data_IF_136430553589
#
_entry.id   IF_136430553589
#
_cell.length_a   1.000
_cell.length_b   1.000
_cell.length_c   1.000
_cell.angle_alpha   90.00
_cell.angle_beta   90.00
_cell.angle_gamma   90.00
#
_symmetry.space_group_name_H-M   'P 1'
#
loop_
_entity.id
_entity.type
_entity.pdbx_description
1 polymer ?
#
# COMPACT_ATOMS: atom_id res chain seq x y z
N UNK A 1 26.91 -47.09 34.10
CA UNK A 1 28.08 -47.18 33.18
C UNK A 1 28.92 -45.68 32.56
N UNK A 2 29.49 -45.24 32.33
CA UNK A 2 30.14 -44.28 32.83
C UNK A 2 30.45 -43.94 30.71
N UNK A 3 30.06 -42.17 30.64
CA UNK A 3 30.78 -41.60 29.74
C UNK A 3 31.87 -42.03 28.47
N UNK A 4 31.17 -41.41 27.38
CA UNK A 4 32.04 -40.76 26.40
C UNK A 4 31.15 -39.47 25.30
N UNK A 5 31.86 -38.40 25.45
CA UNK A 5 33.20 -38.42 24.89
C UNK A 5 33.26 -36.72 23.82
N UNK A 6 33.85 -36.02 24.13
CA UNK A 6 34.15 -34.46 23.42
C UNK A 6 34.26 -34.74 22.14
N UNK A 7 33.86 -33.72 21.47
CA UNK A 7 34.67 -32.24 20.49
C UNK A 7 34.45 -32.60 18.95
N UNK A 8 34.86 -31.42 18.49
CA UNK A 8 34.59 -30.97 16.89
C UNK A 8 33.36 -30.49 16.79
N UNK A 9 33.47 -29.40 15.47
CA UNK A 9 34.12 -28.45 14.95
C UNK A 9 33.46 -27.44 14.33
N UNK A 10 34.20 -25.55 14.29
CA UNK A 10 33.34 -24.57 14.10
C UNK A 10 32.18 -23.48 13.52
N UNK A 11 32.09 -22.29 13.55
CA UNK A 11 31.78 -21.15 13.16
C UNK A 11 30.99 -21.20 11.84
N UNK A 12 29.99 -20.78 12.09
CA UNK A 12 29.46 -19.54 10.82
C UNK A 12 28.63 -18.22 11.60
N UNK A 13 29.31 -17.39 11.40
CA UNK A 13 28.39 -16.24 11.63
C UNK A 13 27.63 -15.86 10.52
N UNK A 14 26.69 -15.46 10.36
CA UNK A 14 25.55 -14.05 9.79
C UNK A 14 24.46 -14.26 9.89
N UNK A 15 23.63 -12.75 10.35
CA UNK A 15 22.49 -12.52 11.02
C UNK A 15 21.20 -13.18 10.56
N UNK A 16 20.18 -13.20 11.25
CA UNK A 16 19.22 -13.09 10.91
C UNK A 16 18.86 -11.40 10.45
N UNK A 17 18.15 -11.12 8.98
CA UNK A 17 17.58 -10.29 8.64
C UNK A 17 16.17 -10.58 8.79
N UNK A 18 15.42 -10.14 9.41
CA UNK A 18 13.52 -9.99 9.18
C UNK A 18 13.48 -10.03 7.89
N UNK A 19 13.18 -10.70 7.34
CA UNK A 19 11.96 -10.44 5.81
C UNK A 19 10.54 -10.27 6.76
N UNK A 20 10.42 -8.86 6.96
CA UNK A 20 8.92 -8.52 7.06
C UNK A 20 8.44 -8.21 5.10
N UNK A 21 7.98 -9.41 4.57
CA UNK A 21 7.10 -8.99 3.37
C UNK A 21 5.88 -8.77 3.45
N UNK A 22 5.31 -7.39 4.13
CA UNK A 22 4.11 -6.74 3.90
C UNK A 22 4.08 -7.37 2.46
N UNK A 23 2.97 -8.36 2.23
CA UNK A 23 2.48 -9.18 0.69
C UNK A 23 1.86 -8.12 0.10
N UNK A 24 3.11 -6.91 -0.45
CA UNK A 24 2.14 -6.12 -1.92
C UNK A 24 1.13 -6.45 -2.21
N UNK A 25 0.29 -6.12 -2.42
CA UNK A 25 -1.24 -6.10 -2.65
C UNK A 25 -0.82 -5.66 -4.54
N UNK A 26 -0.90 -6.82 -5.27
CA UNK A 26 -0.63 -6.04 -6.49
C UNK A 26 -2.64 -5.89 -6.99
N UNK A 27 -2.45 -4.66 -7.54
CA UNK A 27 -4.34 -4.49 -8.40
C UNK A 27 -3.82 -4.32 -9.77
N UNK A 28 -4.90 -4.58 -10.75
CA UNK A 28 -5.47 -4.38 -11.92
C UNK A 28 -5.76 -3.42 -12.30
N UNK A 29 -4.80 -2.30 -12.84
CA UNK A 29 -5.37 -1.00 -12.48
C UNK A 29 -5.92 -0.47 -14.18
N UNK A 30 -5.69 -1.69 -15.37
CA UNK A 30 -5.87 -1.41 -16.37
C UNK A 30 -7.47 -0.84 -16.55
N UNK A 31 -8.44 -1.53 -16.20
CA UNK A 31 -10.12 -1.10 -16.10
C UNK A 31 -10.37 -0.06 -15.62
N UNK A 32 -9.46 0.87 -15.36
CA UNK A 32 -9.50 2.17 -15.02
C UNK A 32 -8.96 3.09 -16.09
N UNK A 33 -8.34 2.87 -17.33
CA UNK A 33 -7.60 3.21 -18.01
C UNK A 33 -8.50 3.16 -19.39
N UNK A 34 -8.44 4.11 -20.38
CA UNK A 34 -9.16 3.83 -22.06
C UNK A 34 -8.32 3.74 -22.91
N UNK A 35 -8.81 2.76 -23.63
CA UNK A 35 -7.71 1.93 -24.71
C UNK A 35 -8.11 2.70 -26.13
N UNK A 36 -6.98 2.65 -26.81
CA UNK A 36 -7.35 3.04 -27.99
C UNK A 36 -6.67 1.91 -28.88
N UNK A 37 -6.75 1.83 -30.48
CA UNK A 37 -6.10 1.12 -31.29
C UNK A 37 -6.14 2.29 -33.18
N UNK A 38 -4.88 1.13 -33.73
CA UNK A 38 -4.80 1.53 -34.69
C UNK A 38 -5.68 1.94 -35.97
N UNK A 39 -6.28 0.75 -35.56
CA UNK A 39 -8.00 0.67 -36.72
C UNK A 39 -8.67 -0.03 -36.27
N UNK A 40 -10.12 0.33 -36.51
CA UNK A 40 -11.04 -0.81 -36.26
C UNK A 40 -11.71 -1.67 -37.35
N UNK A 41 -12.00 -3.35 -36.98
CA UNK A 41 -12.05 -3.67 -37.77
C UNK A 41 -13.16 -3.90 -37.83
N UNK A 42 -14.09 -3.43 -38.89
CA UNK A 42 -15.56 -3.39 -38.80
C UNK A 42 -16.48 -2.17 -38.10
N UNK A 43 -17.52 -2.59 -37.37
CA UNK A 43 -17.65 -1.64 -36.32
C UNK A 43 -17.97 -2.18 -35.09
N UNK A 44 -17.18 -3.22 -34.71
CA UNK A 44 -17.73 -4.02 -33.23
C UNK A 44 -16.89 -4.85 -32.73
N UNK A 45 -15.68 -4.46 -32.85
CA UNK A 45 -14.24 -4.83 -32.30
C UNK A 45 -13.37 -3.59 -31.55
N UNK A 46 -14.01 -3.25 -30.48
CA UNK A 46 -13.33 -1.97 -29.99
C UNK A 46 -12.64 -2.28 -29.37
N UNK A 47 -11.49 -1.09 -28.88
CA UNK A 47 -10.23 -1.23 -28.27
C UNK A 47 -10.40 -1.62 -26.92
N UNK A 48 -11.78 -1.16 -26.69
CA UNK A 48 -12.02 -1.25 -25.16
C UNK A 48 -12.53 -2.79 -24.28
N UNK A 49 -12.61 -3.58 -25.40
CA UNK A 49 -13.04 -4.81 -25.08
C UNK A 49 -12.34 -6.12 -24.81
N UNK A 50 -10.53 -5.22 -24.79
CA UNK A 50 -9.45 -5.94 -24.24
C UNK A 50 -9.61 -5.58 -22.39
N UNK A 51 -10.49 -5.00 -22.19
CA UNK A 51 -10.92 -4.21 -20.60
C UNK A 51 -11.67 -4.26 -19.57
N UNK A 52 -12.66 -5.23 -20.32
CA UNK A 52 -14.14 -5.49 -19.78
C UNK A 52 -13.71 -6.69 -19.11
N UNK A 53 -13.41 -7.32 -18.81
CA UNK A 53 -13.02 -8.68 -18.17
C UNK A 53 -13.94 -9.83 -18.21
N UNK A 54 -13.74 -10.09 -19.63
CA UNK A 54 -14.62 -10.70 -20.66
C UNK A 54 -13.33 -11.82 -21.40
N UNK A 55 -13.20 -12.49 -21.24
CA UNK A 55 -12.29 -13.88 -22.21
C UNK A 55 -12.47 -13.56 -23.37
N UNK A 56 -13.85 -13.47 -23.83
CA UNK A 56 -14.51 -13.70 -25.07
C UNK A 56 -15.27 -12.48 -26.02
N UNK A 57 -15.01 -11.32 -25.27
CA UNK A 57 -14.87 -10.15 -26.02
C UNK A 57 -13.42 -10.13 -26.25
N UNK A 58 -13.48 -9.23 -27.68
CA UNK A 58 -12.35 -9.26 -27.83
C UNK A 58 -12.10 -7.82 -28.89
N UNK A 59 -10.70 -7.16 -29.24
CA UNK A 59 -10.36 -6.17 -30.07
C UNK A 59 -9.93 -6.56 -31.15
N UNK A 60 -9.92 -6.01 -32.48
CA UNK A 60 -9.36 -6.65 -33.86
C UNK A 60 -9.01 -5.40 -34.49
N UNK A 61 -7.92 -5.49 -35.13
CA UNK A 61 -7.49 -4.62 -36.09
C UNK A 61 -7.61 -4.92 -37.25
N UNK A 62 -7.75 -3.50 -38.22
CA UNK A 62 -7.61 -4.14 -39.94
C UNK A 62 -6.52 -4.82 -40.05
N UNK A 63 -6.14 -5.56 -41.26
CA UNK A 63 -5.20 -6.28 -41.75
C UNK A 63 -4.07 -4.84 -42.56
N UNK A 64 -2.86 -4.53 -41.75
CA UNK A 64 -1.61 -3.40 -41.46
C UNK A 64 -0.43 -3.58 -41.56
N UNK A 65 0.24 -2.35 -41.56
CA UNK A 65 1.78 -2.90 -41.35
C UNK A 65 1.49 -2.40 -39.73
N UNK A 66 2.33 -2.54 -38.80
CA UNK A 66 2.69 -2.23 -37.17
C UNK A 66 1.34 -2.10 -36.09
N UNK A 67 0.09 -3.03 -36.76
CA UNK A 67 -1.26 -2.64 -35.93
C UNK A 67 -0.83 -2.69 -34.33
N UNK A 68 -1.04 -1.77 -33.76
CA UNK A 68 -0.82 -1.63 -31.91
C UNK A 68 -2.36 -1.45 -31.30
N UNK A 69 -2.44 -1.81 -30.11
CA UNK A 69 -3.16 -1.04 -28.96
C UNK A 69 -2.70 -0.31 -28.22
N UNK A 70 -3.19 0.63 -27.40
CA UNK A 70 -2.52 1.55 -26.29
C UNK A 70 -3.84 1.24 -25.11
N UNK A 71 -3.10 1.66 -24.29
CA UNK A 71 -3.76 1.99 -22.84
C UNK A 71 -3.38 3.28 -22.44
N UNK A 72 -4.43 4.20 -21.96
CA UNK A 72 -3.64 5.19 -21.23
C UNK A 72 -4.51 4.83 -20.00
N UNK A 73 -3.66 4.61 -18.73
CA UNK A 73 -3.44 4.53 -17.46
C UNK A 73 -3.86 5.25 -16.87
N UNK A 74 -4.13 6.89 -17.52
CA UNK A 74 -4.41 8.09 -16.93
C UNK A 74 -3.59 9.05 -15.77
N UNK A 75 -2.65 8.40 -15.31
CA UNK A 75 -1.08 8.37 -14.62
C UNK A 75 -0.30 7.42 -14.83
N UNK A 76 1.27 8.35 -14.40
CA UNK A 76 1.71 7.17 -14.65
C UNK A 76 2.12 6.00 -13.08
N UNK A 77 2.20 4.68 -13.38
CA UNK A 77 2.46 3.99 -12.54
C UNK A 77 3.66 3.13 -12.39
N UNK A 78 3.99 1.96 -11.57
CA UNK A 78 5.32 1.15 -11.97
C UNK A 78 5.05 0.31 -11.81
N UNK A 79 4.58 -0.52 -12.81
CA UNK A 79 3.69 -1.49 -13.84
C UNK A 79 4.67 -2.67 -13.39
N UNK A 80 4.54 -3.65 -12.16
CA UNK A 80 5.03 -5.09 -12.25
C UNK A 80 5.07 -6.31 -13.33
N UNK A 81 3.72 -6.33 -13.55
CA UNK A 81 3.40 -6.84 -15.12
C UNK A 81 2.28 -6.53 -15.68
N UNK A 82 2.36 -7.29 -17.17
CA UNK A 82 0.94 -7.49 -17.91
C UNK A 82 0.68 -8.62 -18.27
N UNK A 83 -0.68 -8.95 -18.25
CA UNK A 83 -0.97 -10.30 -19.09
C UNK A 83 -2.29 -9.97 -20.11
N UNK A 84 -1.64 -11.21 -21.06
CA UNK A 84 -2.48 -11.04 -22.68
C UNK A 84 -3.38 -12.13 -22.87
N UNK A 85 -4.61 -12.26 -23.05
CA UNK A 85 -5.46 -12.79 -23.18
C UNK A 85 -5.70 -12.86 -24.66
N UNK A 86 -5.47 -14.21 -24.80
CA UNK A 86 -5.41 -14.84 -26.67
C UNK A 86 -6.53 -14.65 -26.74
N UNK A 87 -7.05 -14.75 -28.36
CA UNK A 87 -8.55 -15.13 -29.14
C UNK A 87 -8.65 -16.66 -28.50
N UNK A 88 -10.02 -17.38 -28.40
CA UNK A 88 -9.93 -18.77 -28.27
C UNK A 88 -10.75 -19.55 -29.21
N UNK A 89 -10.98 -18.76 -30.55
CA UNK A 89 -11.51 -19.61 -31.35
C UNK A 89 -10.82 -19.99 -32.45
N UNK A 90 -9.81 -18.84 -33.04
CA UNK A 90 -8.58 -19.28 -34.40
C UNK A 90 -7.56 -18.77 -33.93
N UNK A 91 -6.30 -18.84 -34.89
CA UNK A 91 -5.54 -17.78 -35.40
C UNK A 91 -4.77 -17.16 -34.45
N UNK A 92 -4.39 -18.03 -33.45
CA UNK A 92 -3.59 -18.03 -32.05
C UNK A 92 -2.69 -17.37 -31.82
N UNK A 93 -1.71 -17.78 -33.38
CA UNK A 93 -0.51 -17.32 -33.70
C UNK A 93 0.03 -15.87 -34.71
N UNK A 94 -1.58 -15.38 -34.16
CA UNK A 94 -1.43 -13.87 -34.88
C UNK A 94 -0.77 -13.03 -34.03
N UNK A 95 -0.66 -13.26 -32.61
CA UNK A 95 -0.29 -12.62 -31.58
C UNK A 95 1.89 -12.33 -31.39
N UNK A 96 2.10 -13.58 -32.34
CA UNK A 96 3.24 -13.72 -32.01
C UNK A 96 4.52 -12.59 -32.61
N UNK A 97 5.29 -12.59 -31.96
CA UNK A 97 6.27 -11.48 -31.99
C UNK A 97 5.52 -9.85 -31.60
N UNK A 98 4.59 -9.63 -30.98
CA UNK A 98 4.06 -8.57 -30.37
C UNK A 98 4.81 -8.54 -29.28
N UNK A 99 4.80 -7.02 -29.46
CA UNK A 99 5.78 -6.18 -27.90
C UNK A 99 5.08 -5.41 -27.57
N UNK A 100 5.22 -5.65 -26.01
CA UNK A 100 4.72 -4.79 -24.85
C UNK A 100 5.71 -3.74 -24.64
N UNK A 101 4.40 -2.65 -24.35
CA UNK A 101 6.12 -1.27 -24.53
C UNK A 101 5.06 -0.46 -22.94
N UNK A 102 6.41 -0.18 -22.67
CA UNK A 102 5.54 1.10 -21.70
C UNK A 102 6.08 1.99 -21.51
N UNK A 103 5.53 3.10 -20.88
CA UNK A 103 6.21 4.53 -20.67
C UNK A 103 5.35 5.84 -20.78
N UNK A 104 5.83 7.15 -21.09
CA UNK A 104 5.33 8.24 -20.52
C UNK A 104 4.83 8.76 -22.17
N UNK A 105 5.86 8.28 -23.52
CA UNK A 105 5.47 8.92 -24.43
C UNK A 105 4.09 8.37 -25.72
N UNK A 106 2.90 9.16 -25.65
CA UNK A 106 1.46 8.76 -26.14
C UNK A 106 1.29 8.38 -28.28
N UNK A 107 2.08 9.22 -28.49
CA UNK A 107 1.97 9.88 -29.78
C UNK A 107 2.88 8.77 -30.43
N UNK A 108 3.92 7.99 -30.35
CA UNK A 108 4.71 6.90 -31.11
C UNK A 108 5.27 5.77 -30.17
N UNK A 109 4.04 4.70 -30.28
CA UNK A 109 4.33 3.55 -30.02
C UNK A 109 5.68 2.91 -29.80
N UNK A 110 6.85 3.06 -30.62
CA UNK A 110 7.81 2.67 -30.32
C UNK A 110 9.07 3.63 -29.97
N UNK A 111 8.60 4.96 -29.66
CA UNK A 111 9.35 5.31 -28.36
C UNK A 111 9.09 5.25 -26.86
N UNK A 112 8.48 4.39 -26.34
CA UNK A 112 8.32 3.80 -25.19
C UNK A 112 9.46 2.28 -25.17
N UNK A 113 10.22 2.02 -24.08
CA UNK A 113 10.94 0.63 -23.61
C UNK A 113 9.94 -0.17 -24.00
N UNK A 114 10.37 -1.75 -24.64
CA UNK A 114 10.23 -2.53 -24.50
C UNK A 114 9.72 -3.70 -23.38
N UNK A 115 8.86 -3.99 -22.82
CA UNK A 115 8.33 -4.85 -21.86
C UNK A 115 9.11 -6.08 -21.59
N UNK A 116 8.29 -6.58 -22.49
CA UNK A 116 8.71 -8.34 -23.06
C UNK A 116 8.28 -8.10 -24.55
N UNK A 117 8.28 -9.52 -25.34
CA UNK A 117 7.81 -10.07 -26.80
C UNK A 117 7.19 -11.01 -26.21
N UNK A 118 6.22 -11.01 -26.80
CA UNK A 118 5.25 -12.16 -26.92
C UNK A 118 5.79 -13.44 -27.88
N UNK A 119 5.88 -14.61 -27.48
CA UNK A 119 6.74 -15.39 -28.19
C UNK A 119 5.55 -16.39 -28.63
N UNK A 120 4.51 -16.62 -27.88
CA UNK A 120 3.70 -17.33 -28.22
C UNK A 120 2.54 -17.06 -26.99
N UNK A 121 1.15 -17.40 -27.27
CA UNK A 121 -0.23 -17.52 -26.52
C UNK A 121 -1.02 -18.90 -26.96
N UNK A 122 -1.08 -19.46 -26.16
CA UNK A 122 -2.43 -20.85 -27.09
C UNK A 122 -3.84 -20.00 -27.09
N UNK A 123 -4.25 -20.79 -27.82
CA UNK A 123 -6.19 -20.26 -27.90
C UNK A 123 -6.48 -20.16 -26.80
N UNK A 124 -7.02 -18.86 -26.42
CA UNK A 124 -7.91 -18.77 -25.28
C UNK A 124 -7.16 -18.70 -23.84
N UNK A 125 -5.97 -18.68 -23.86
CA UNK A 125 -5.04 -19.02 -22.91
C UNK A 125 -4.67 -17.41 -22.35
N UNK A 126 -4.22 -17.33 -21.06
CA UNK A 126 -3.20 -16.08 -20.58
C UNK A 126 -2.51 -16.49 -20.08
N UNK A 127 -1.54 -15.42 -20.59
CA UNK A 127 -0.12 -15.70 -20.36
C UNK A 127 0.13 -14.28 -19.54
N UNK A 128 1.45 -14.04 -18.73
CA UNK A 128 1.75 -13.12 -17.86
C UNK A 128 3.40 -12.98 -18.22
N UNK A 129 3.52 -11.35 -18.66
CA UNK A 129 5.12 -11.05 -18.88
C UNK A 129 5.17 -10.21 -17.73
N UNK A 130 6.21 -10.34 -17.05
CA UNK A 130 6.94 -9.32 -16.16
C UNK A 130 7.33 -7.93 -16.53
N UNK A 131 7.43 -6.89 -16.00
CA UNK A 131 7.73 -5.77 -16.06
C UNK A 131 8.36 -5.21 -15.12
N UNK A 132 9.23 -5.84 -14.48
CA UNK A 132 9.83 -5.06 -13.67
C UNK A 132 10.32 -3.94 -12.99
N UNK A 133 8.64 -3.58 -12.61
CA UNK A 133 8.38 -1.93 -11.83
C UNK A 133 8.71 -1.07 -13.30
N UNK A 134 8.56 -0.86 -14.54
CA UNK A 134 8.41 0.11 -15.52
C UNK A 134 7.89 1.02 -15.29
N UNK A 135 8.05 2.46 -15.10
CA UNK A 135 7.10 3.17 -15.16
C UNK A 135 6.78 3.93 -16.08
N UNK A 136 5.13 3.80 -16.31
CA UNK A 136 4.80 4.53 -17.45
C UNK A 136 3.19 5.27 -17.24
N UNK A 137 2.91 5.43 -17.74
CA UNK A 137 1.24 6.26 -18.12
C UNK A 137 0.75 5.18 -19.56
N UNK A 138 1.51 5.12 -19.90
CA UNK A 138 0.91 4.38 -21.61
C UNK A 138 1.56 2.78 -21.89
N UNK A 139 0.53 1.83 -21.81
CA UNK A 139 0.93 0.87 -21.83
C UNK A 139 0.69 0.49 -23.71
N UNK A 140 1.23 -0.29 -24.08
CA UNK A 140 1.22 -0.33 -25.83
C UNK A 140 1.59 -1.90 -25.75
N UNK A 141 0.48 -2.70 -27.01
CA UNK A 141 0.55 -3.94 -27.34
C UNK A 141 0.50 -3.61 -28.58
N UNK A 142 1.79 -3.84 -29.41
CA UNK A 142 2.00 -3.99 -30.82
C UNK A 142 2.79 -4.96 -31.79
N UNK A 143 2.45 -4.86 -32.86
CA UNK A 143 2.67 -6.49 -34.00
C UNK A 143 4.02 -5.39 -34.98
N UNK A 144 5.63 -5.25 -34.48
CA UNK A 144 6.24 -5.05 -35.76
C UNK A 144 6.32 -5.58 -37.14
N UNK A 145 5.36 -5.65 -37.87
CA UNK A 145 5.41 -6.35 -39.08
C UNK A 145 4.32 -6.01 -40.39
N UNK A 146 4.42 -6.12 -41.24
CA UNK A 146 3.61 -6.37 -42.22
C UNK A 146 2.52 -7.22 -42.42
N UNK A 147 1.57 -6.46 -43.03
CA UNK A 147 -0.08 -7.33 -42.87
C UNK A 147 -0.12 -7.89 -41.66
N UNK A 148 -0.50 -7.40 -40.81
CA UNK A 148 -0.73 -8.11 -39.93
C UNK A 148 -2.13 -7.78 -39.00
N UNK A 149 -2.53 -8.43 -37.99
CA UNK A 149 -3.54 -8.05 -37.85
C UNK A 149 -3.73 -8.58 -35.83
N UNK A 150 -3.97 -7.34 -34.85
CA UNK A 150 -3.97 -7.73 -33.70
C UNK A 150 -5.18 -8.03 -32.99
N UNK A 151 -5.46 -8.39 -32.39
CA UNK A 151 -6.39 -9.32 -31.30
C UNK A 151 -6.35 -9.62 -30.08
N UNK A 152 -6.55 -8.77 -29.25
CA UNK A 152 -6.68 -8.99 -27.79
C UNK A 152 -7.80 -9.01 -26.94
N UNK A 153 -8.18 -9.83 -26.11
CA UNK A 153 -9.40 -10.77 -25.31
C UNK A 153 -9.18 -9.97 -24.01
N UNK A 154 -8.16 -9.82 -23.20
CA UNK A 154 -8.34 -9.32 -22.26
C UNK A 154 -6.84 -8.97 -22.05
N UNK A 155 -6.14 -7.61 -21.64
CA UNK A 155 -5.24 -6.87 -21.06
C UNK A 155 -4.96 -6.65 -19.81
N UNK A 156 -4.27 -7.08 -18.63
CA UNK A 156 -4.67 -6.87 -17.08
C UNK A 156 -3.07 -6.03 -17.50
N UNK A 157 -3.36 -5.51 -16.51
CA UNK A 157 -1.81 -4.31 -15.90
C UNK A 157 -1.74 -4.40 -14.65
N UNK A 158 -0.60 -5.13 -13.68
CA UNK A 158 -0.91 -5.33 -12.43
C UNK A 158 0.36 -4.09 -12.02
N UNK A 159 0.01 -3.28 -10.94
CA UNK A 159 0.65 -2.42 -10.46
C UNK A 159 0.92 -2.70 -9.05
N UNK A 160 1.94 -2.54 -8.45
CA UNK A 160 2.40 -2.76 -7.19
C UNK A 160 2.28 -0.68 -6.72
N UNK A 161 1.50 -0.40 -5.40
CA UNK A 161 1.62 0.43 -4.62
C UNK A 161 2.96 0.94 -3.56
N UNK A 162 4.00 0.27 -3.59
CA UNK A 162 5.08 0.36 -2.63
C UNK A 162 5.43 1.26 -1.38
N UNK A 163 5.09 1.38 -0.40
CA UNK A 163 5.05 2.35 0.50
C UNK A 163 3.53 3.15 0.83
N UNK A 164 2.80 3.10 -0.20
CA UNK A 164 1.29 3.60 0.52
C UNK A 164 0.83 2.86 1.94
N UNK A 165 1.16 4.33 2.45
CA UNK A 165 1.03 3.81 4.29
C UNK A 165 -0.45 3.88 4.49
N UNK A 166 -1.32 4.13 3.57
CA UNK A 166 -2.99 4.44 4.08
C UNK A 166 -3.85 3.26 3.61
N UNK A 167 -3.04 2.44 2.62
CA UNK A 167 -3.67 0.88 2.34
C UNK A 167 -3.87 0.16 3.30
N UNK A 168 -5.17 -0.16 3.53
CA UNK A 168 -5.77 -0.97 4.25
C UNK A 168 -6.12 -0.73 5.82
N UNK A 169 -5.96 1.24 5.71
CA UNK A 169 -6.21 1.99 7.09
C UNK A 169 -7.07 2.04 7.77
N UNK A 170 -7.70 2.23 8.72
CA UNK A 170 -9.21 2.81 9.40
C UNK A 170 -9.18 3.76 8.52
N UNK A 171 -10.24 4.79 8.25
CA UNK A 171 -10.04 5.75 7.85
C UNK A 171 -12.24 6.48 8.37
N UNK A 172 -11.75 7.50 8.48
CA UNK A 172 -13.04 8.07 9.06
C UNK A 172 -13.56 9.52 8.68
N UNK A 173 -14.76 9.88 8.46
CA UNK A 173 -15.30 11.28 7.47
C UNK A 173 -16.52 12.07 8.72
N UNK A 174 -16.52 13.24 8.21
CA UNK A 174 -17.71 14.42 8.55
C UNK A 174 -19.42 13.36 8.48
N UNK A 175 -19.48 13.21 7.49
CA UNK A 175 -20.49 12.48 6.58
C UNK A 175 -20.51 12.10 5.88
N UNK A 176 -21.56 11.51 5.23
CA UNK A 176 -21.42 10.41 3.60
C UNK A 176 -22.80 10.50 3.56
N UNK A 177 -22.10 11.11 2.02
CA UNK A 177 -23.30 11.30 0.41
C UNK A 177 -23.73 10.10 0.03
N UNK A 178 -24.92 9.44 0.28
CA UNK A 178 -25.35 8.33 -0.41
C UNK A 178 -24.42 7.45 -0.32
N UNK A 179 -23.87 6.69 -1.43
CA UNK A 179 -23.37 5.90 -1.47
C UNK A 179 -21.80 5.93 -1.53
N UNK A 180 -20.75 7.39 -1.56
CA UNK A 180 -19.79 7.98 -1.39
C UNK A 180 -19.04 7.71 -0.38
N UNK A 181 -18.43 6.06 0.12
CA UNK A 181 -18.67 5.67 1.39
C UNK A 181 -16.55 6.22 1.83
N UNK A 182 -16.76 6.35 2.97
CA UNK A 182 -14.93 7.04 3.55
C UNK A 182 -13.92 5.69 2.83
N UNK A 183 -14.15 4.24 2.69
CA UNK A 183 -13.16 3.71 2.63
C UNK A 183 -12.72 3.65 0.90
N UNK A 184 -13.14 4.16 0.16
CA UNK A 184 -13.38 4.64 -1.51
C UNK A 184 -12.14 5.34 -1.75
N UNK A 185 -11.54 5.98 -0.51
CA UNK A 185 -10.53 7.10 -0.43
C UNK A 185 -9.03 6.35 -0.68
N UNK A 186 -9.41 5.16 -0.59
CA UNK A 186 -8.00 4.25 -0.05
C UNK A 186 -8.21 2.93 -0.80
N UNK A 187 -9.00 2.41 -1.63
CA UNK A 187 -8.99 1.13 -2.30
C UNK A 187 -8.65 1.04 -3.40
N UNK A 188 -7.55 1.99 -3.47
CA UNK A 188 -6.87 2.03 -5.14
C UNK A 188 -7.06 2.54 -6.21
N UNK A 189 -8.84 2.48 -6.25
CA UNK A 189 -9.74 3.07 -7.75
C UNK A 189 -9.72 4.45 -7.40
N UNK A 190 -8.90 5.53 -8.33
CA UNK A 190 -9.30 6.68 -8.38
C UNK A 190 -10.24 7.03 -9.48
N UNK A 191 -11.26 6.20 -9.60
CA UNK A 191 -12.76 6.47 -10.10
C UNK A 191 -12.40 7.28 -11.34
N UNK A 192 -11.63 7.08 -12.12
CA UNK A 192 -11.68 7.33 -13.72
C UNK A 192 -12.64 7.32 -14.61
N UNK A 193 -13.39 6.13 -14.08
CA UNK A 193 -14.51 5.95 -15.32
C UNK A 193 -15.85 5.51 -14.52
N UNK A 194 -15.76 5.34 -13.38
CA UNK A 194 -17.15 5.52 -12.12
C UNK A 194 -16.54 6.52 -11.03
N UNK A 195 -17.07 7.56 -11.05
CA UNK A 195 -16.53 8.25 -9.99
C UNK A 195 -17.59 8.02 -9.10
N UNK A 196 -19.11 7.14 -9.52
CA UNK A 196 -20.14 7.40 -8.04
C UNK A 196 -19.54 6.23 -7.58
N UNK A 197 -18.83 5.02 -8.03
CA UNK A 197 -18.46 3.91 -7.02
C UNK A 197 -17.78 4.22 -6.18
N UNK A 198 -16.53 4.98 -6.64
CA UNK A 198 -15.42 5.17 -6.53
C UNK A 198 -14.47 6.04 -5.75
N UNK A 199 -15.09 6.86 -5.71
CA UNK A 199 -14.69 8.09 -4.61
C UNK A 199 -15.54 8.44 -3.59
N UNK A 200 -15.14 8.97 -2.30
CA UNK A 200 -15.98 9.19 -1.40
C UNK A 200 -16.56 10.75 -1.57
N UNK A 201 -17.43 11.16 -0.49
CA UNK A 201 -17.77 12.59 -0.88
C UNK A 201 -18.42 12.67 0.69
N UNK A 202 -19.03 13.59 1.25
CA UNK A 202 -19.58 14.19 2.54
C UNK A 202 -20.52 14.59 2.02
N UNK A 203 -21.39 15.06 2.47
CA UNK A 203 -23.13 15.85 2.35
C UNK A 203 -22.12 17.36 2.33
N UNK A 204 -23.18 18.48 2.50
CA UNK A 204 -22.73 19.86 2.51
C UNK A 204 -23.04 20.10 4.12
N UNK A 205 -21.73 20.34 4.57
CA UNK A 205 -22.04 20.94 5.53
C UNK A 205 -20.91 21.86 5.60
N UNK A 206 -20.72 22.75 6.88
CA UNK A 206 -19.74 23.07 7.53
C UNK A 206 -18.08 22.37 7.77
N UNK A 207 -17.26 22.85 7.21
CA UNK A 207 -15.61 22.04 7.60
C UNK A 207 -15.90 20.43 7.59
N UNK A 208 -16.59 20.27 6.17
CA UNK A 208 -16.39 18.65 6.51
C UNK A 208 -14.93 18.39 6.29
N UNK A 209 -14.56 16.68 6.72
CA UNK A 209 -13.49 16.49 7.05
C UNK A 209 -13.34 15.07 6.71
N UNK A 210 -12.20 14.89 5.89
CA UNK A 210 -11.70 12.91 6.04
C UNK A 210 -10.51 12.65 6.71
N UNK A 211 -10.66 11.74 7.36
CA UNK A 211 -8.98 11.43 8.09
C UNK A 211 -8.78 10.01 8.33
N UNK A 212 -7.34 9.65 7.90
CA UNK A 212 -7.12 8.01 7.96
C UNK A 212 -6.30 7.88 9.65
N UNK A 213 -5.97 6.73 10.20
CA UNK A 213 -5.43 6.55 10.88
C UNK A 213 -4.16 5.39 10.26
N UNK A 214 -2.87 5.97 9.98
CA UNK A 214 -2.02 5.30 9.98
C UNK A 214 -1.72 4.26 10.51
N UNK A 215 -2.33 3.40 12.06
CA UNK A 215 -2.15 2.88 12.98
C UNK A 215 -0.83 3.68 13.88
N UNK A 216 0.00 3.63 13.40
CA UNK A 216 1.44 4.27 14.31
C UNK A 216 1.74 5.88 13.85
N UNK A 217 2.98 6.36 14.24
CA UNK A 217 3.58 7.67 13.84
C UNK A 217 4.46 7.12 13.12
N UNK A 218 4.44 7.99 11.68
CA UNK A 218 5.07 8.12 10.82
C UNK A 218 5.91 9.30 10.34
N UNK A 219 7.06 9.18 10.16
CA UNK A 219 7.67 10.60 8.88
C UNK A 219 6.87 10.48 7.46
N UNK A 220 6.17 11.65 7.62
CA UNK A 220 5.03 11.57 6.08
C UNK A 220 5.51 12.62 5.26
N UNK A 221 6.25 12.13 4.36
CA UNK A 221 6.91 12.88 3.56
C UNK A 221 6.19 13.19 2.02
N UNK A 222 5.25 12.68 1.71
CA UNK A 222 4.11 13.52 1.01
C UNK A 222 2.73 12.54 1.04
N UNK A 223 1.70 13.78 0.51
CA UNK A 223 0.60 12.70 0.51
C UNK A 223 0.01 12.99 -1.03
N UNK A 224 -0.53 12.25 -2.09
CA UNK A 224 -1.03 11.90 -3.23
C UNK A 224 -2.19 12.05 -3.14
N UNK A 225 -3.08 12.93 -3.82
CA UNK A 225 -4.55 12.94 -3.88
C UNK A 225 -5.38 13.21 -5.25
N UNK A 226 -6.19 12.20 -5.63
CA UNK A 226 -6.62 12.29 -7.10
C UNK A 226 -8.15 13.24 -6.25
N UNK A 227 -7.99 13.83 -7.32
CA UNK A 227 -9.36 14.95 -7.55
C UNK A 227 -10.61 13.52 -8.43
N UNK A 228 -11.87 14.42 -8.53
CA UNK A 228 -12.88 13.87 -9.27
C UNK A 228 -12.89 13.93 -10.35
N UNK A 229 -13.39 13.42 -11.48
CA UNK A 229 -13.03 13.45 -12.99
C UNK A 229 -14.55 14.04 -14.03
N UNK A 230 -15.51 13.58 -13.44
CA UNK A 230 -16.75 13.88 -13.92
C UNK A 230 -16.94 15.76 -14.15
N UNK A 231 -17.41 15.66 -12.60
CA UNK A 231 -17.44 17.00 -12.74
C UNK A 231 -17.20 18.02 -11.17
N UNK A 232 -17.19 19.39 -11.09
CA UNK A 232 -17.13 20.43 -9.70
C UNK A 232 -15.68 19.83 -8.90
N UNK A 233 -14.71 19.90 -10.10
CA UNK A 233 -12.86 19.46 -9.68
C UNK A 233 -12.80 20.76 -8.15
N UNK A 234 -13.26 22.03 -8.94
CA UNK A 234 -13.25 23.05 -7.93
C UNK A 234 -13.62 22.98 -6.27
N UNK A 235 -14.16 22.01 -5.84
CA UNK A 235 -15.01 22.02 -4.75
C UNK A 235 -13.76 21.39 -3.92
N UNK A 236 -12.63 21.11 -3.80
CA UNK A 236 -11.80 20.70 -3.40
C UNK A 236 -10.07 22.07 -3.27
N UNK A 237 -10.88 23.17 -3.90
CA UNK A 237 -10.11 23.83 -3.80
C UNK A 237 -10.01 24.67 -2.47
N UNK A 238 -9.03 25.12 -1.35
CA UNK A 238 -8.93 25.30 -0.30
C UNK A 238 -8.73 24.69 1.20
N UNK A 239 -9.24 22.99 0.78
CA UNK A 239 -9.30 21.85 1.31
C UNK A 239 -7.21 21.94 1.89
N UNK A 240 -7.10 21.62 3.15
CA UNK A 240 -6.07 21.16 4.25
C UNK A 240 -5.42 19.86 4.48
N UNK A 241 -4.19 20.00 4.06
CA UNK A 241 -4.16 18.32 4.64
C UNK A 241 -2.70 18.71 5.84
N UNK A 242 -3.19 17.93 6.95
CA UNK A 242 -3.07 18.14 8.24
C UNK A 242 -2.51 16.97 8.70
N UNK A 243 -1.43 17.31 9.43
CA UNK A 243 -0.84 15.71 9.97
C UNK A 243 -0.26 16.03 11.49
N UNK A 244 -0.76 14.55 12.39
CA UNK A 244 -0.32 14.65 13.58
C UNK A 244 -0.51 13.53 14.47
N UNK A 245 -0.93 14.14 15.45
CA UNK A 245 -0.68 12.76 16.91
C UNK A 245 -2.07 13.34 17.34
N UNK A 246 -3.01 14.22 17.53
CA UNK A 246 -4.19 14.37 18.11
C UNK A 246 -5.31 14.20 17.32
N UNK A 247 -6.08 14.01 18.60
CA UNK A 247 -7.80 13.68 17.45
C UNK A 247 -8.55 15.33 18.37
N UNK A 248 -8.24 15.47 18.91
CA UNK A 248 -8.87 17.37 19.39
C UNK A 248 -9.50 17.81 17.86
N UNK A 249 -10.87 17.95 18.38
CA UNK A 249 -11.68 18.88 16.89
C UNK A 249 -11.40 17.49 15.79
N UNK A 250 -11.72 16.16 15.97
CA UNK A 250 -11.03 15.15 15.44
C UNK A 250 -9.94 15.45 14.23
N UNK A 251 -8.70 15.75 15.15
CA UNK A 251 -7.47 15.88 14.56
C UNK A 251 -7.12 17.20 13.37
N UNK A 252 -8.47 17.64 12.83
CA UNK A 252 -8.44 19.18 12.45
C UNK A 252 -7.66 20.24 12.62
N UNK A 253 -7.12 19.89 14.19
CA UNK A 253 -6.23 21.00 14.64
C UNK A 253 -4.74 20.72 14.74
N UNK A 254 -4.46 19.68 14.04
CA UNK A 254 -3.14 19.29 13.85
C UNK A 254 -2.62 20.55 12.92
N UNK A 255 -1.26 20.33 12.88
CA UNK A 255 -0.42 21.55 11.92
C UNK A 255 -0.82 20.76 10.43
N UNK A 256 -0.24 22.15 9.82
CA UNK A 256 -1.07 22.26 7.72
C UNK A 256 0.13 21.28 7.53
N UNK A 257 0.08 20.60 6.95
CA UNK A 257 0.67 20.42 5.79
C UNK A 257 1.25 21.50 4.41
N UNK A 258 -0.18 21.54 4.09
CA UNK A 258 -0.35 22.37 3.09
C UNK A 258 -1.80 22.64 2.75
N UNK A 259 -1.89 23.92 1.92
CA UNK A 259 -3.55 23.94 1.19
C UNK A 259 -3.45 23.66 0.21
N UNK A 260 -4.44 23.23 -0.71
CA UNK A 260 -4.82 22.96 -1.96
C UNK A 260 -4.97 23.68 -2.72
N UNK A 261 -4.66 24.73 -3.78
CA UNK A 261 -5.68 25.64 -4.25
C UNK A 261 -6.44 25.22 -5.44
N UNK A 262 -5.92 24.06 -6.11
CA UNK A 262 -6.85 23.35 -6.77
C UNK A 262 -6.20 22.24 -6.93
N UNK A 263 -6.94 20.90 -8.05
CA UNK A 263 -6.33 20.08 -8.66
C UNK A 263 -7.14 19.65 -10.00
N UNK A 264 -6.89 19.62 -11.27
CA UNK A 264 -7.60 19.64 -12.49
C UNK A 264 -8.23 17.96 -12.15
N UNK A 265 -9.55 18.25 -12.91
CA UNK A 265 -10.55 17.15 -12.87
C UNK A 265 -9.56 15.95 -13.21
N UNK A 266 -10.10 14.45 -12.79
CA UNK A 266 -9.34 13.10 -12.44
C UNK A 266 -7.73 13.11 -12.60
N UNK A 267 -7.14 14.65 -11.95
CA UNK A 267 -5.64 14.73 -11.99
C UNK A 267 -5.64 14.29 -10.57
N UNK A 268 -4.18 13.27 -10.18
CA UNK A 268 -3.59 13.18 -9.31
C UNK A 268 -2.41 13.96 -8.78
N UNK A 269 -2.37 14.75 -7.72
CA UNK A 269 -1.29 15.93 -7.49
C UNK A 269 -0.68 15.58 -5.88
N UNK A 270 0.57 15.50 -6.04
CA UNK A 270 1.53 15.61 -4.76
C UNK A 270 1.64 16.33 -4.36
N UNK A 271 1.65 16.12 -2.85
CA UNK A 271 1.94 17.35 -1.75
C UNK A 271 3.13 17.39 -0.95
N UNK A 272 4.30 17.59 -1.07
CA UNK A 272 5.18 17.50 -0.28
C UNK A 272 5.29 17.85 1.08
N UNK A 273 4.70 16.98 2.25
CA UNK A 273 4.94 17.14 3.61
C UNK A 273 6.18 17.09 4.64
N UNK A 274 7.38 17.38 4.13
CA UNK A 274 8.67 17.27 4.36
C UNK A 274 8.51 16.51 5.75
N UNK A 275 8.82 15.40 5.93
CA UNK A 275 9.13 14.41 6.99
C UNK A 275 7.78 15.05 8.39
N UNK A 276 7.06 15.30 8.28
CA UNK A 276 6.11 15.54 9.43
C UNK A 276 5.47 14.35 10.23
N UNK A 277 5.90 14.30 11.17
CA UNK A 277 5.72 13.02 12.31
C UNK A 277 3.99 13.36 12.60
N UNK A 278 3.57 12.33 12.32
CA UNK A 278 1.97 11.96 12.51
C UNK A 278 1.21 10.61 12.13
N UNK A 279 -0.13 10.01 13.26
CA UNK A 279 0.00 8.84 13.32
C UNK A 279 -1.53 8.99 12.08
N UNK A 280 -2.36 10.45 12.43
CA UNK A 280 -3.40 10.64 11.63
C UNK A 280 -2.69 12.36 10.48
N UNK A 281 -3.72 11.29 9.34
CA UNK A 281 -3.49 12.50 8.06
C UNK A 281 -4.76 12.65 7.40
N UNK A 282 -5.63 13.97 8.08
CA UNK A 282 -6.98 14.63 7.92
C UNK A 282 -6.56 15.64 6.18
N UNK A 283 -7.86 15.45 5.87
CA UNK A 283 -8.18 16.54 4.53
C UNK A 283 -9.18 17.53 5.16
N UNK A 284 -8.85 18.70 5.23
CA UNK A 284 -10.64 19.46 5.86
C UNK A 284 -10.95 20.40 4.80
N UNK A 285 -11.68 20.91 4.37
CA UNK A 285 -12.22 22.08 3.96
C UNK A 285 -13.25 23.52 5.05
N UNK A 286 -12.25 23.95 4.99
CA UNK A 286 -12.88 25.17 5.88
C UNK A 286 -13.99 25.92 5.19
N UNK A 287 -15.13 26.32 6.36
CA UNK A 287 -16.09 27.06 5.35
C UNK A 287 -17.39 26.48 5.39
N UNK A 288 -18.49 27.57 5.05
CA UNK A 288 -19.82 26.76 5.39
C UNK A 288 -19.96 26.23 3.61
N UNK A 289 -21.14 25.49 3.95
CA UNK A 289 -21.85 24.65 3.05
C UNK A 289 -20.88 24.22 1.52
N UNK A 290 -19.93 23.40 2.07
CA UNK A 290 -18.67 22.72 1.41
C UNK A 290 -18.93 21.03 1.37
N UNK A 291 -18.33 20.75 0.14
CA UNK A 291 -18.19 19.44 0.09
C UNK A 291 -16.95 18.87 0.03
N UNK A 292 -15.89 17.98 0.69
CA UNK A 292 -15.06 17.13 0.40
C UNK A 292 -15.41 15.93 -0.32
N UNK A 293 -14.90 15.72 -2.16
CA UNK A 293 -14.90 14.97 -2.14
C UNK A 293 -13.32 14.56 -2.93
N UNK A 294 -12.96 12.87 -2.39
CA UNK A 294 -12.06 12.38 -2.69
C UNK A 294 -12.05 10.97 -3.66
N UNK A 295 -11.23 10.76 -4.57
CA UNK A 295 -11.13 9.51 -5.50
C UNK A 295 -10.04 9.03 -5.16
N UNK A 296 -9.30 9.17 -4.75
CA UNK A 296 -7.60 8.26 -3.99
C UNK A 296 -6.90 9.10 -2.91
N UNK A 297 -6.51 8.80 -1.96
CA UNK A 297 -5.25 9.29 -0.66
C UNK A 297 -4.56 8.14 -0.72
N UNK A 298 -3.25 9.11 -1.37
CA UNK A 298 -1.99 7.85 -0.92
C UNK A 298 -1.18 8.82 -0.05
N UNK A 299 -0.50 8.01 0.75
CA UNK A 299 0.66 8.71 2.11
C UNK A 299 1.66 8.00 1.92
N UNK A 300 2.96 8.66 1.77
CA UNK A 300 4.05 8.05 1.67
C UNK A 300 4.88 8.48 2.78
N UNK A 301 5.99 7.75 3.36
CA UNK A 301 7.04 8.19 4.48
C UNK A 301 7.46 7.11 5.14
N UNK A 302 8.30 7.56 6.08
CA UNK A 302 8.97 6.20 6.66
C UNK A 302 8.65 5.99 8.23
N UNK A 303 8.51 5.17 8.46
CA UNK A 303 8.45 4.43 9.55
C UNK A 303 7.56 3.48 9.71
N UNK A 304 7.51 2.25 10.36
CA UNK A 304 6.77 3.71 11.73
C UNK A 304 7.96 3.90 13.07
N UNK A 305 7.48 5.32 13.52
CA UNK A 305 8.60 5.77 14.39
C UNK A 305 8.29 4.96 15.94
N UNK A 306 8.68 3.77 16.03
CA UNK A 306 8.59 2.83 17.46
C UNK A 306 9.34 3.76 18.28
N UNK A 307 8.68 4.18 19.25
CA UNK A 307 9.37 4.70 20.53
C UNK A 307 9.40 3.77 21.74
N UNK A 308 11.31 3.31 21.04
CA UNK A 308 11.59 2.57 22.45
C UNK A 308 11.63 2.99 23.90
N UNK A 309 10.42 2.60 24.52
CA UNK A 309 10.98 2.78 25.79
C UNK A 309 10.96 1.79 26.39
N UNK A 310 12.70 2.55 27.45
CA UNK A 310 13.10 1.58 28.72
C UNK A 310 12.28 1.57 30.23
N UNK A 311 11.98 0.22 29.78
CA UNK A 311 11.10 0.12 31.43
C UNK A 311 12.72 -0.70 32.31
N UNK A 312 12.94 0.28 33.44
CA UNK A 312 13.27 -0.63 34.58
C UNK A 312 12.72 -0.97 35.74
N UNK A 313 12.67 -2.36 35.44
CA UNK A 313 11.90 -2.98 36.47
C UNK A 313 12.87 -3.67 37.71
N UNK A 314 12.19 -3.81 38.55
CA UNK A 314 12.85 -4.53 40.09
C UNK A 314 11.98 -5.80 40.09
N UNK A 315 12.33 -6.47 39.90
CA UNK A 315 12.02 -7.84 39.77
C UNK A 315 12.31 -8.55 41.22
N UNK A 316 11.51 -9.13 42.01
CA UNK A 316 11.43 -10.27 43.64
C UNK A 316 11.01 -11.67 42.61
N UNK A 317 11.86 -12.03 42.79
CA UNK A 317 12.26 -13.55 42.36
C UNK A 317 12.76 -14.60 43.47
N UNK A 318 12.57 -15.89 42.95
CA UNK A 318 13.33 -16.89 43.69
C UNK A 318 14.26 -17.38 42.72
N UNK A 319 14.10 -16.85 41.58
CA UNK A 319 14.79 -17.30 40.42
C UNK A 319 16.17 -16.31 40.20
N UNK A 320 17.13 -16.86 39.64
CA UNK A 320 18.54 -15.77 38.79
C UNK A 320 17.67 -15.81 37.40
N UNK A 321 18.02 -14.05 37.47
CA UNK A 321 17.57 -13.89 36.16
C UNK A 321 18.95 -13.90 35.56
N UNK A 322 20.11 -14.44 35.88
CA UNK A 322 20.86 -14.49 35.57
C UNK A 322 20.73 -15.47 34.32
N UNK A 323 20.13 -16.37 34.57
CA UNK A 323 19.73 -18.01 33.33
C UNK A 323 18.96 -17.04 32.03
N UNK A 324 19.43 -17.39 30.99
CA UNK A 324 18.75 -17.12 29.86
C UNK A 324 17.54 -17.53 29.95
N UNK A 325 17.24 -19.05 30.21
CA UNK A 325 15.76 -19.85 30.25
C UNK A 325 14.84 -19.14 30.52
N UNK A 326 14.82 -18.36 32.20
CA UNK A 326 14.34 -17.91 32.97
C UNK A 326 14.31 -16.32 32.59
N UNK A 327 14.98 -15.69 31.75
CA UNK A 327 14.63 -14.42 30.94
C UNK A 327 14.10 -14.76 29.89
N UNK A 328 13.95 -15.34 28.95
CA UNK A 328 13.00 -15.74 27.16
C UNK A 328 11.63 -15.99 28.72
N UNK A 329 11.41 -16.98 29.57
CA UNK A 329 10.33 -17.18 30.08
C UNK A 329 9.52 -15.90 30.80
N UNK A 330 10.65 -15.17 31.25
CA UNK A 330 9.58 -13.76 32.02
C UNK A 330 9.40 -12.78 30.78
N UNK A 331 10.06 -12.75 29.64
CA UNK A 331 9.40 -11.85 28.51
C UNK A 331 8.13 -12.23 28.18
N UNK A 332 8.30 -13.59 27.61
CA UNK A 332 6.97 -14.10 27.31
C UNK A 332 5.73 -13.70 28.11
N UNK A 333 6.07 -14.37 29.67
CA UNK A 333 5.08 -13.91 30.73
C UNK A 333 4.46 -12.26 30.71
N UNK A 334 5.65 -11.50 30.37
CA UNK A 334 5.01 -10.57 30.24
C UNK A 334 4.28 -9.65 28.82
N UNK A 335 5.12 -10.56 28.06
CA UNK A 335 4.18 -10.22 26.30
C UNK A 335 2.69 -10.60 26.51
N UNK A 336 2.52 -12.32 26.90
CA UNK A 336 1.28 -12.14 27.33
C UNK A 336 0.28 -11.66 27.93
N UNK A 337 0.55 -10.99 29.47
CA UNK A 337 -0.14 -9.86 30.50
C UNK A 337 -0.70 -8.72 29.17
N UNK A 338 0.56 -8.34 28.69
CA UNK A 338 0.40 -6.79 27.74
C UNK A 338 -0.72 -7.44 26.85
N UNK A 339 -0.90 -8.28 25.97
CA UNK A 339 -2.02 -8.69 24.85
C UNK A 339 -3.26 -8.79 25.65
N UNK A 340 -3.37 -9.14 27.11
CA UNK A 340 -4.17 -9.64 27.45
C UNK A 340 -4.85 -8.04 28.38
N UNK A 341 -3.96 -7.48 28.26
CA UNK A 341 -4.54 -5.60 28.87
C UNK A 341 -4.86 -4.86 27.20
N UNK A 342 -4.45 -5.61 26.11
CA UNK A 342 -5.15 -4.66 24.39
C UNK A 342 -3.33 -4.58 24.10
N UNK A 343 -2.60 -4.70 24.44
CA UNK A 343 -1.37 -4.04 23.67
C UNK A 343 -1.34 -5.59 23.44
N UNK A 344 -1.25 -6.03 21.67
CA UNK A 344 -0.87 -6.89 21.08
C UNK A 344 0.36 -6.10 20.24
N UNK A 345 0.93 -5.56 20.00
CA UNK A 345 2.01 -5.38 19.09
C UNK A 345 3.24 -4.54 19.90
N UNK A 346 3.67 -5.49 20.34
CA UNK A 346 4.56 -5.10 21.59
C UNK A 346 5.83 -6.14 21.90
N UNK A 347 7.51 -6.02 21.28
CA UNK A 347 8.24 -6.63 21.18
C UNK A 347 9.29 -6.34 22.86
N UNK A 348 8.56 -7.39 23.52
CA UNK A 348 10.04 -6.99 24.80
C UNK A 348 11.24 -7.36 24.43
N UNK A 349 12.50 -7.01 24.61
CA UNK A 349 14.03 -7.41 24.57
C UNK A 349 14.86 -6.96 25.72
N UNK A 350 15.70 -7.87 26.51
CA UNK A 350 16.62 -7.03 27.49
C UNK A 350 17.78 -5.86 26.54
N UNK A 351 17.70 -5.20 26.93
CA UNK A 351 18.65 -4.13 26.49
C UNK A 351 20.22 -4.55 26.90
N UNK A 352 20.42 -5.25 28.49
CA UNK A 352 21.50 -5.44 29.24
C UNK A 352 21.49 -6.53 30.10
N UNK A 353 21.83 -7.56 29.98
CA UNK A 353 21.53 -8.12 31.48
C UNK A 353 21.56 -7.96 32.91
N UNK A 354 20.39 -8.25 33.36
CA UNK A 354 20.15 -7.75 34.46
C UNK A 354 21.04 -7.88 36.17
N UNK A 355 21.15 -6.90 36.62
CA UNK A 355 22.28 -6.97 37.83
C UNK A 355 21.69 -7.68 39.03
N UNK A 356 22.49 -8.51 39.68
CA UNK A 356 21.79 -9.37 41.07
C UNK A 356 22.25 -8.41 42.17
N UNK A 357 21.17 -7.98 42.33
CA UNK A 357 21.54 -7.41 44.32
C UNK A 357 20.77 -8.42 45.05
N UNK A 358 21.68 -9.22 45.80
CA UNK A 358 21.71 -10.32 47.15
C UNK A 358 21.06 -9.66 48.16
N UNK A 359 20.26 -9.29 48.38
CA UNK A 359 18.92 -8.63 49.73
C UNK A 359 19.05 -9.77 50.73
N UNK A 360 20.46 -10.03 51.36
CA UNK A 360 20.72 -10.03 52.39
C UNK A 360 19.59 -9.41 53.77
N UNK A 361 18.35 -10.91 54.28
CA UNK A 361 17.68 -10.32 55.24
C UNK A 361 18.74 -10.25 56.40
N UNK A 362 18.26 -9.05 57.33
CA UNK A 362 18.98 -8.94 58.70
C UNK A 362 18.33 -9.66 59.67
N UNK A 363 18.86 -10.35 60.53
CA UNK A 363 18.51 -11.03 61.72
C UNK A 363 18.13 -10.77 62.96
N UNK A 364 16.70 -10.64 63.34
CA UNK A 364 16.61 -10.22 64.32
C UNK A 364 16.86 -10.47 65.51
N UNK A 365 17.48 -10.07 66.58
CA UNK A 365 17.88 -10.17 67.63
C UNK A 365 17.58 -11.26 68.80
N UNK A 366 17.79 -11.68 69.38
CA UNK A 366 17.70 -12.93 70.44
C UNK A 366 17.00 -12.36 71.75
N UNK A 367 16.08 -12.80 72.03
CA UNK A 367 14.91 -12.51 73.05
C UNK A 367 15.64 -12.84 74.51
N UNK A 368 15.82 -12.44 75.73
CA UNK A 368 16.42 -12.87 76.91
C UNK A 368 15.13 -13.80 77.52
N UNK A 369 15.74 -14.42 78.21
CA UNK A 369 15.17 -15.49 79.03
C UNK A 369 15.13 -15.06 80.50
N UNK A 370 13.74 -14.56 81.05
CA UNK A 370 13.66 -14.73 82.59
C UNK A 370 13.27 -15.54 83.64
N UNK A 371 14.22 -15.79 84.05
CA UNK A 371 14.66 -16.56 84.92
C UNK A 371 13.04 -16.27 86.05
N UNK A 372 12.33 -17.75 86.33
CA UNK A 372 11.52 -17.35 87.25
C UNK A 372 11.98 -18.05 88.45
N UNK A 373 12.25 -17.43 89.75
CA UNK A 373 12.59 -17.35 91.41
C UNK A 373 11.03 -17.87 91.75
N UNK A 374 11.14 -18.66 92.73
CA UNK A 374 9.96 -19.02 93.48
C UNK A 374 8.47 -18.90 93.62
#
# INVERSE_FOLDING_TARGET
>A
MNMSGFYKSLCFLLGFFSVQTQAEKEVNVATWGTADQSTLYGNYWYAQYALDGLSYTCTHTEWQTDPWWRLDLMKTYSVNRVTITNRPDCCESRINGAEIRIGNVSSNVYSNPVCAVVSTIPAGATYSYSCHGMEGRYVFVSIPETSMVLTLCEVGVYVIFPGNLATGRNVTQSSTFGSWITEQAIDFNPGFTQPSSACFSTDSQTNPWWRVDLSYIYRVSSVVITNRLDCCPERINGAEIRIGNSLENNGNNNPICTVISSIPAGVSSTYICNDMEGRYVNLIIPGDSRFLTLCEVEVYGEGPLLKRTFLKMKLKSSWSLSDPAVRVQLLSQLQSVLVERGFSDVTLQWTQPPEQEVMRKEAAPAKCAVRKRR
#
